data_IF_541157402909
#
_entry.id   IF_541157402909
#
_cell.length_a   1.000
_cell.length_b   1.000
_cell.length_c   1.000
_cell.angle_alpha   90.00
_cell.angle_beta   90.00
_cell.angle_gamma   90.00
#
_symmetry.space_group_name_H-M   'P 1'
#
loop_
_entity.id
_entity.type
_entity.pdbx_description
1 polymer ?
#
# COMPACT_ATOMS: atom_id res chain seq x y z
N UNK A 1 20.02 -13.60 -4.33
CA UNK A 1 19.48 -14.41 -4.96
C UNK A 1 18.34 -13.28 -4.94
N UNK A 2 17.51 -12.41 -6.02
CA UNK A 2 16.42 -11.56 -6.08
C UNK A 2 15.50 -12.32 -6.98
N UNK A 3 14.42 -12.97 -6.34
CA UNK A 3 13.35 -13.53 -6.86
C UNK A 3 11.61 -12.56 -6.87
N UNK A 4 11.38 -12.12 -8.13
CA UNK A 4 10.20 -11.21 -8.14
C UNK A 4 9.07 -11.98 -8.44
N UNK A 5 8.14 -11.93 -7.81
CA UNK A 5 6.50 -12.33 -7.87
C UNK A 5 5.96 -10.96 -8.58
N UNK A 6 5.21 -11.47 -9.55
CA UNK A 6 4.27 -10.76 -10.20
C UNK A 6 2.72 -11.33 -9.94
N UNK A 7 2.10 -11.15 -9.29
CA UNK A 7 0.48 -11.20 -8.56
C UNK A 7 -0.38 -10.23 -9.20
N UNK A 8 -1.23 -10.59 -9.42
CA UNK A 8 -2.38 -9.99 -10.18
C UNK A 8 -3.57 -9.76 -9.21
N UNK A 9 -3.55 -8.90 -8.18
CA UNK A 9 -4.61 -7.97 -7.34
C UNK A 9 -5.83 -8.30 -7.66
N UNK A 10 -6.88 -8.86 -7.18
CA UNK A 10 -8.14 -9.18 -8.09
C UNK A 10 -9.42 -8.32 -7.34
N UNK A 11 -8.90 -7.87 -6.02
CA UNK A 11 -9.67 -7.12 -5.23
C UNK A 11 -8.84 -6.43 -4.04
N UNK A 12 -9.21 -5.13 -3.92
CA UNK A 12 -9.09 -4.18 -2.45
C UNK A 12 -10.31 -4.00 -1.83
N UNK A 13 -10.25 -4.65 -0.87
CA UNK A 13 -11.69 -3.64 -0.09
C UNK A 13 -11.17 -2.73 0.88
N UNK A 14 -11.10 -2.03 0.64
CA UNK A 14 -10.98 -0.16 1.49
C UNK A 14 -11.94 -0.23 2.24
N UNK A 15 -11.33 -0.55 3.71
CA UNK A 15 -12.04 -0.54 5.23
C UNK A 15 -11.89 0.79 5.16
N UNK A 16 -12.94 1.33 6.03
CA UNK A 16 -12.75 2.99 6.82
C UNK A 16 -11.17 3.24 6.76
N UNK A 17 -10.47 2.73 6.92
CA UNK A 17 -9.00 3.13 7.78
C UNK A 17 -8.31 3.46 6.63
N UNK A 18 -9.05 4.79 5.82
CA UNK A 18 -7.32 5.03 4.79
C UNK A 18 -6.81 5.88 5.62
N UNK A 19 -5.51 5.63 6.19
CA UNK A 19 -3.90 6.91 6.85
C UNK A 19 -3.43 7.70 5.61
N UNK A 20 -3.53 8.96 5.73
CA UNK A 20 -2.82 9.53 4.85
C UNK A 20 -1.64 10.48 5.73
N UNK A 21 -0.65 10.48 5.02
CA UNK A 21 0.72 11.09 5.25
C UNK A 21 1.10 11.86 4.25
N UNK A 22 2.08 13.20 5.02
CA UNK A 22 3.02 13.93 4.12
C UNK A 22 3.50 13.60 3.25
N UNK A 23 4.67 11.96 3.30
CA UNK A 23 5.22 11.68 2.37
C UNK A 23 5.19 10.21 2.36
N UNK A 24 5.96 9.76 1.35
CA UNK A 24 6.16 7.78 2.01
C UNK A 24 6.56 7.62 2.92
N UNK A 25 8.29 8.44 3.17
CA UNK A 25 8.70 8.51 4.41
C UNK A 25 8.07 8.26 5.78
N UNK A 26 7.22 8.89 5.58
CA UNK A 26 6.65 9.63 7.14
C UNK A 26 6.08 8.00 7.23
N UNK A 27 5.28 7.38 6.25
CA UNK A 27 4.47 6.09 6.06
C UNK A 27 4.82 4.88 6.90
N UNK A 28 6.70 5.07 5.64
CA UNK A 28 7.30 3.95 6.34
C UNK A 28 7.56 4.22 7.83
N UNK A 29 8.06 4.87 7.85
CA UNK A 29 8.28 5.34 9.76
C UNK A 29 7.68 4.89 10.68
N UNK A 30 6.15 5.22 10.43
CA UNK A 30 5.22 5.21 11.51
C UNK A 30 4.60 3.32 11.18
N UNK A 31 4.63 2.97 9.85
CA UNK A 31 4.63 1.07 10.02
C UNK A 31 5.54 0.44 10.51
N UNK A 32 6.78 1.00 10.53
CA UNK A 32 8.12 0.53 11.33
C UNK A 32 8.25 0.61 12.69
N UNK A 33 7.82 1.35 12.61
CA UNK A 33 8.39 1.74 14.49
C UNK A 33 7.82 0.94 15.61
N UNK A 34 8.25 0.92 16.54
CA UNK A 34 7.99 -0.08 17.69
C UNK A 34 6.89 0.13 18.20
N UNK A 35 5.70 1.06 18.45
CA UNK A 35 4.54 1.29 18.63
C UNK A 35 3.34 0.65 17.70
N UNK A 36 3.82 0.26 16.44
CA UNK A 36 2.90 -0.15 15.35
C UNK A 36 2.89 -1.01 15.38
N UNK A 37 4.51 -1.91 15.64
CA UNK A 37 5.41 -3.10 15.25
C UNK A 37 4.58 -4.07 16.49
N UNK A 38 4.50 -3.41 17.76
CA UNK A 38 3.76 -4.24 18.64
C UNK A 38 2.69 -4.46 18.58
N UNK A 39 1.67 -4.09 17.58
CA UNK A 39 0.74 -4.62 17.64
C UNK A 39 0.14 -5.38 15.76
N UNK A 40 1.22 -5.55 15.28
CA UNK A 40 0.85 -5.96 13.83
C UNK A 40 0.41 -7.83 14.26
N UNK A 41 1.23 -8.22 14.58
CA UNK A 41 0.59 -10.20 15.34
C UNK A 41 -0.49 -10.13 15.37
N UNK A 42 -1.29 -9.32 16.04
CA UNK A 42 -2.73 -9.37 16.31
C UNK A 42 -3.35 -9.14 14.86
N UNK A 43 -3.27 -7.86 13.95
CA UNK A 43 -3.72 -8.24 13.22
C UNK A 43 -3.44 -9.36 12.14
N UNK A 44 -2.40 -9.41 12.09
CA UNK A 44 -2.11 -10.80 10.92
C UNK A 44 -2.86 -11.56 11.54
N UNK A 45 -3.08 -12.15 12.79
CA UNK A 45 -3.69 -13.43 13.16
C UNK A 45 -5.46 -13.43 13.09
N UNK A 46 -5.64 -11.65 13.03
CA UNK A 46 -7.10 -11.89 13.21
C UNK A 46 -7.63 -11.53 11.50
N UNK A 47 -6.79 -10.81 10.87
CA UNK A 47 -7.28 -10.62 9.53
C UNK A 47 -6.35 -10.91 8.12
N UNK A 48 -6.81 -11.22 7.65
CA UNK A 48 -6.52 -11.53 5.94
C UNK A 48 -6.48 -10.09 5.18
N UNK A 49 -5.23 -9.45 5.72
CA UNK A 49 -5.27 -7.98 4.93
C UNK A 49 -3.66 -7.71 3.77
N UNK A 50 -4.12 -7.21 2.84
CA UNK A 50 -2.40 -6.60 2.40
C UNK A 50 -2.42 -5.17 2.80
N UNK A 51 -1.22 -4.74 2.80
CA UNK A 51 -0.50 -3.07 3.41
C UNK A 51 0.03 -2.65 1.78
N UNK A 52 -0.28 -1.37 1.53
CA UNK A 52 -0.06 -0.72 0.19
C UNK A 52 0.28 0.59 0.84
N UNK A 53 1.69 0.88 0.41
CA UNK A 53 1.99 2.69 0.31
C UNK A 53 1.86 2.73 -1.04
N UNK A 54 1.42 4.21 -1.07
CA UNK A 54 1.04 4.46 -2.66
C UNK A 54 1.39 5.63 -2.52
N UNK A 55 2.26 6.44 -3.70
CA UNK A 55 2.41 7.52 -3.60
C UNK A 55 1.51 8.70 -4.24
N UNK A 56 1.31 9.55 -3.92
CA UNK A 56 0.22 10.89 -4.62
C UNK A 56 0.71 10.39 -6.12
N UNK A 57 -0.32 10.59 -6.57
CA UNK A 57 0.02 11.03 -8.74
C UNK A 57 -0.87 12.22 -8.48
N UNK A 58 0.01 13.01 -9.40
CA UNK A 58 -0.20 14.32 -9.59
C UNK A 58 -1.60 14.79 -10.46
N UNK A 59 -2.54 15.43 -9.96
CA UNK A 59 -4.09 15.67 -10.83
C UNK A 59 -3.69 17.00 -11.51
N UNK A 60 -4.30 16.48 -12.61
CA UNK A 60 -5.21 15.76 -12.90
C UNK A 60 -4.87 14.22 -13.42
N UNK A 61 -4.80 13.01 -12.73
CA UNK A 61 -4.14 12.54 -13.61
C UNK A 61 -5.08 10.84 -14.03
N UNK A 62 -5.80 10.33 -15.04
CA UNK A 62 -6.39 9.52 -15.56
C UNK A 62 -5.38 7.99 -15.41
N UNK A 63 -6.17 6.90 -15.12
CA UNK A 63 -5.55 5.33 -15.20
C UNK A 63 -5.46 5.13 -16.31
N UNK A 64 -6.05 5.97 -17.63
CA UNK A 64 -6.13 5.29 -18.97
C UNK A 64 -4.63 5.56 -20.10
N UNK A 65 -4.25 6.72 -19.26
CA UNK A 65 -3.14 7.48 -19.42
C UNK A 65 -1.96 6.50 -19.34
N UNK A 66 -1.78 5.20 -18.32
CA UNK A 66 -0.61 4.38 -18.28
C UNK A 66 -0.97 3.58 -19.46
N UNK A 67 -2.00 3.04 -19.75
CA UNK A 67 -2.50 1.72 -20.43
C UNK A 67 -1.68 2.19 -22.25
N UNK A 68 -1.97 3.42 -22.46
CA UNK A 68 -1.42 3.98 -24.10
C UNK A 68 -0.24 4.17 -23.88
N UNK A 69 0.53 3.86 -22.61
CA UNK A 69 2.29 4.26 -23.10
C UNK A 69 2.98 2.96 -23.15
N UNK A 70 2.00 1.84 -22.48
CA UNK A 70 2.97 0.80 -22.83
C UNK A 70 2.98 -0.27 -24.22
N UNK A 71 2.27 0.19 -25.00
CA UNK A 71 1.81 -0.08 -26.45
C UNK A 71 2.88 0.22 -27.39
#
# INVERSE_FOLDING_TARGET
MSAFVIGHLRSIDFGSDIVEFPDRRHALQWYRSDAYQRIVGLRTENSDSTVLIVDEVAHPHRATEVITRAS
#
